data_IF_781658794340
#
_entry.id   IF_781658794340
#
_cell.length_a   1.000
_cell.length_b   1.000
_cell.length_c   1.000
_cell.angle_alpha   90.00
_cell.angle_beta   90.00
_cell.angle_gamma   90.00
#
_symmetry.space_group_name_H-M   'P 1'
#
loop_
_entity.id
_entity.type
_entity.pdbx_description
1 polymer ?
#
# COMPACT_ATOMS: atom_id res chain seq x y z
N UNK A 1 3.90 0.96 -19.69
CA UNK A 1 2.73 1.37 -19.78
C UNK A 1 2.41 2.51 -18.94
N UNK A 2 2.07 3.23 -19.25
CA UNK A 2 2.03 4.96 -18.38
C UNK A 2 0.14 4.86 -17.84
N UNK A 3 -0.08 4.48 -16.56
CA UNK A 3 -1.12 3.90 -16.34
C UNK A 3 -1.80 5.52 -16.30
N UNK A 4 -3.28 5.25 -16.70
CA UNK A 4 -3.76 6.85 -16.65
C UNK A 4 -4.11 7.13 -15.27
N UNK A 5 -4.14 8.38 -14.70
CA UNK A 5 -4.41 9.23 -13.52
C UNK A 5 -5.77 9.59 -13.39
N UNK A 6 -6.69 9.28 -12.16
CA UNK A 6 -7.83 9.59 -12.19
C UNK A 6 -7.58 10.77 -10.83
N UNK A 7 -7.89 12.37 -10.89
CA UNK A 7 -7.42 13.60 -9.96
C UNK A 7 -8.86 13.03 -8.65
N UNK A 8 -8.55 12.64 -7.58
CA UNK A 8 -9.73 13.11 -6.13
C UNK A 8 -8.98 14.16 -5.62
N UNK A 9 -9.63 15.76 -5.33
CA UNK A 9 -9.31 16.48 -4.43
C UNK A 9 -6.92 16.97 -4.97
N UNK A 10 -6.57 16.65 -3.83
CA UNK A 10 -4.83 16.84 -3.91
C UNK A 10 -4.17 15.27 -4.70
N UNK A 11 -4.91 14.22 -4.65
CA UNK A 11 -4.61 12.97 -5.03
C UNK A 11 -4.31 12.58 -6.61
N UNK A 12 -3.19 12.21 -6.72
CA UNK A 12 -3.79 11.41 -7.75
C UNK A 12 -3.50 9.74 -8.20
N UNK A 13 -4.29 9.05 -8.13
CA UNK A 13 -4.83 8.16 -7.92
C UNK A 13 -4.83 7.08 -9.24
N UNK A 14 -4.09 6.05 -9.21
CA UNK A 14 -3.97 5.23 -10.78
C UNK A 14 -4.78 5.02 -11.04
N UNK A 15 -5.07 4.50 -12.35
CA UNK A 15 -6.72 3.73 -12.67
C UNK A 15 -5.71 2.62 -13.26
N UNK A 16 -6.26 1.49 -11.97
CA UNK A 16 -5.22 0.43 -12.15
C UNK A 16 -6.11 -0.62 -11.15
N UNK A 17 -6.13 -1.78 -11.76
CA UNK A 17 -6.67 -3.38 -11.44
C UNK A 17 -5.72 -3.47 -10.60
N UNK A 18 -6.46 -4.52 -9.53
CA UNK A 18 -5.52 -5.30 -8.27
C UNK A 18 -4.49 -5.96 -9.13
N UNK A 19 -4.71 -6.59 -10.65
CA UNK A 19 -4.11 -7.77 -10.95
C UNK A 19 -3.20 -7.05 -11.98
N UNK A 20 -3.08 -6.11 -12.56
CA UNK A 20 -1.93 -5.19 -13.23
C UNK A 20 -1.01 -4.60 -12.18
N UNK A 21 -1.77 -4.15 -11.00
CA UNK A 21 -0.62 -3.94 -10.03
C UNK A 21 0.50 -4.76 -9.31
N UNK A 22 -0.26 -6.14 -9.48
CA UNK A 22 0.54 -7.21 -8.37
C UNK A 22 1.76 -7.61 -10.04
N UNK A 23 1.34 -7.24 -11.53
CA UNK A 23 2.07 -7.90 -12.38
C UNK A 23 3.08 -6.39 -12.37
N UNK A 24 2.81 -5.30 -12.31
CA UNK A 24 3.42 -3.96 -12.52
C UNK A 24 4.48 -3.36 -11.37
N UNK A 25 3.74 -3.78 -10.58
CA UNK A 25 5.22 -3.54 -8.86
C UNK A 25 6.17 -4.07 -8.87
N UNK A 26 7.21 -3.52 -9.48
CA UNK A 26 8.60 -4.26 -9.47
C UNK A 26 9.58 -3.29 -8.40
N UNK A 27 9.05 -2.52 -8.54
CA UNK A 27 10.01 -1.03 -7.61
C UNK A 27 9.01 0.02 -7.34
N UNK A 28 8.93 0.86 -6.02
CA UNK A 28 8.75 2.14 -5.79
C UNK A 28 7.79 1.81 -4.26
N UNK A 29 7.17 3.30 -4.25
CA UNK A 29 6.44 3.09 -3.01
C UNK A 29 4.76 3.06 -3.23
N UNK A 30 4.57 2.37 -2.46
CA UNK A 30 3.07 2.08 -2.67
C UNK A 30 2.19 3.09 -1.68
N UNK A 31 1.06 3.46 -2.07
CA UNK A 31 0.38 4.02 -0.91
C UNK A 31 -1.26 4.04 -1.53
N UNK A 32 -1.77 3.55 -0.31
CA UNK A 32 -3.18 3.41 -0.50
C UNK A 32 -3.92 4.38 0.50
N UNK A 33 -4.21 5.90 -0.05
CA UNK A 33 -5.00 7.03 0.54
C UNK A 33 -6.62 6.29 0.65
N UNK A 34 -6.45 6.21 2.32
CA UNK A 34 -8.47 6.60 2.65
C UNK A 34 -8.73 7.48 2.45
N UNK A 35 -10.01 7.93 3.51
CA UNK A 35 -10.43 9.57 3.39
C UNK A 35 -9.73 10.74 3.90
N UNK A 36 -8.81 9.68 5.31
CA UNK A 36 -8.00 10.62 5.65
C UNK A 36 -6.82 11.57 5.49
N UNK A 37 -6.36 10.34 4.62
CA UNK A 37 -5.32 10.89 4.16
C UNK A 37 -5.82 11.98 2.51
N UNK A 38 -6.53 11.77 1.91
CA UNK A 38 -7.44 12.96 0.96
C UNK A 38 -7.49 14.07 2.29
N UNK A 39 -7.82 14.20 3.06
CA UNK A 39 -8.24 15.36 4.05
C UNK A 39 -6.65 16.30 4.38
N UNK A 40 -5.96 15.75 4.96
CA UNK A 40 -4.78 15.93 4.84
C UNK A 40 -3.84 16.75 3.88
N UNK A 41 -4.22 15.65 2.95
CA UNK A 41 -3.29 16.22 1.78
C UNK A 41 -3.52 17.91 1.08
N UNK A 42 -5.26 18.28 1.58
CA UNK A 42 -5.68 19.75 1.52
C UNK A 42 -5.16 20.52 1.74
N UNK A 43 -4.57 20.30 3.37
CA UNK A 43 -4.12 21.17 4.45
C UNK A 43 -2.38 20.92 5.11
N UNK A 44 -1.64 19.88 4.80
CA UNK A 44 -0.51 19.98 4.77
C UNK A 44 0.47 20.01 3.37
N UNK A 45 1.15 20.84 3.68
CA UNK A 45 1.65 20.97 2.44
C UNK A 45 2.81 20.11 1.91
N UNK A 46 3.49 19.49 3.31
CA UNK A 46 5.14 19.11 3.30
C UNK A 46 4.53 17.51 3.09
N UNK A 47 3.55 17.08 3.61
CA UNK A 47 3.02 15.67 3.57
C UNK A 47 2.31 15.72 2.18
N UNK A 48 1.49 16.51 1.25
CA UNK A 48 1.88 16.64 0.03
C UNK A 48 2.56 16.73 -0.95
N UNK A 49 3.94 17.34 -0.49
CA UNK A 49 4.69 17.35 -1.74
C UNK A 49 5.44 16.21 -1.20
N UNK A 50 5.83 15.10 0.09
CA UNK A 50 6.10 13.42 0.07
C UNK A 50 5.23 12.94 -0.89
N UNK A 51 3.95 12.86 -0.54
CA UNK A 51 2.89 12.12 -1.12
C UNK A 51 3.08 12.22 -2.76
N UNK A 52 3.41 13.36 -3.73
CA UNK A 52 3.65 13.59 -5.20
C UNK A 52 5.33 12.61 -5.31
N UNK A 53 6.01 12.33 -4.84
CA UNK A 53 7.13 11.38 -4.37
C UNK A 53 6.96 9.87 -4.75
N UNK A 54 5.62 9.82 -4.65
CA UNK A 54 4.82 7.94 -4.54
C UNK A 54 5.05 7.68 -5.86
N UNK A 55 5.21 6.44 -6.54
CA UNK A 55 4.92 5.62 -7.57
C UNK A 55 3.77 5.66 -7.55
N UNK A 56 3.36 4.50 -6.84
CA UNK A 56 2.21 4.05 -7.07
C UNK A 56 1.56 4.56 -5.52
N UNK A 57 0.18 5.27 -6.26
CA UNK A 57 -0.82 5.65 -5.69
C UNK A 57 -2.50 4.68 -5.88
N UNK A 58 -3.23 4.14 -5.09
CA UNK A 58 -4.12 3.23 -5.68
C UNK A 58 -5.14 3.52 -4.49
N UNK A 59 -6.86 3.19 -4.87
CA UNK A 59 -7.79 3.92 -4.30
C UNK A 59 -7.63 2.72 -3.33
N UNK A 60 -8.25 2.88 -1.81
CA UNK A 60 -7.97 1.72 -0.78
C UNK A 60 -9.55 2.48 -0.77
N UNK A 61 -10.13 3.34 -0.70
CA UNK A 61 -11.53 3.16 -0.49
C UNK A 61 -12.83 3.26 -1.14
N UNK A 62 -13.84 2.19 -1.16
CA UNK A 62 -14.52 1.68 -1.63
C UNK A 62 -15.71 3.03 -1.83
N UNK A 63 -15.80 4.19 -0.99
CA UNK A 63 -16.64 5.38 -0.87
C UNK A 63 -15.91 6.13 -2.12
N UNK A 64 -14.52 5.96 -2.25
CA UNK A 64 -13.71 6.81 -3.33
C UNK A 64 -14.20 6.32 -4.58
N UNK A 65 -14.27 4.64 -4.78
CA UNK A 65 -14.23 3.98 -6.25
C UNK A 65 -15.82 4.56 -6.46
N UNK A 66 -16.53 4.33 -5.48
CA UNK A 66 -18.42 5.21 -6.13
C UNK A 66 -18.30 6.18 -6.18
N UNK A 67 -17.91 7.38 -5.72
CA UNK A 67 -17.92 8.72 -6.06
C UNK A 67 -16.75 8.90 -7.01
N UNK A 68 -16.22 8.21 -7.71
CA UNK A 68 -15.58 8.72 -9.16
C UNK A 68 -16.10 8.17 -10.28
N UNK A 69 -16.86 7.20 -9.94
CA UNK A 69 -18.32 6.81 -11.17
C UNK A 69 -18.97 8.23 -11.55
N UNK A 70 -19.09 9.34 -11.14
CA UNK A 70 -19.42 10.40 -11.43
C UNK A 70 -18.03 11.48 -12.58
N UNK A 71 -17.15 10.36 -12.15
CA UNK A 71 -16.10 11.16 -13.23
C UNK A 71 -16.23 11.11 -14.43
N UNK A 72 -15.84 11.53 -15.56
CA UNK A 72 -15.56 11.03 -16.74
C UNK A 72 -14.84 9.66 -17.25
N UNK A 73 -13.56 9.70 -15.95
CA UNK A 73 -12.57 8.62 -15.82
C UNK A 73 -13.25 8.17 -14.31
N UNK A 74 -13.45 6.85 -14.25
CA UNK A 74 -13.83 6.30 -13.27
C UNK A 74 -12.36 5.25 -12.49
N UNK A 75 -12.04 5.00 -11.30
CA UNK A 75 -11.17 4.41 -10.60
C UNK A 75 -11.75 2.86 -10.94
N UNK A 76 -10.95 1.96 -12.00
CA UNK A 76 -12.01 0.72 -11.87
C UNK A 76 -12.33 -0.16 -10.79
N UNK A 77 -10.90 -0.03 -9.82
CA UNK A 77 -11.72 -1.28 -8.48
C UNK A 77 -11.02 -0.24 -7.34
N UNK A 78 -11.56 -0.70 -6.09
CA UNK A 78 -10.71 -0.37 -4.62
C UNK A 78 -10.13 -1.61 -4.64
N UNK A 79 -8.78 -0.90 -3.78
CA UNK A 79 -7.72 -1.55 -3.96
C UNK A 79 -7.19 -1.51 -2.05
N UNK A 80 -7.78 -2.15 -0.91
CA UNK A 80 -7.55 -1.98 0.00
C UNK A 80 -6.29 -2.32 0.35
N UNK A 81 -5.34 -2.01 0.81
CA UNK A 81 -4.22 -1.91 1.31
C UNK A 81 -3.49 -3.78 2.01
N UNK A 82 -4.88 -3.72 2.77
CA UNK A 82 -4.73 -5.34 3.51
C UNK A 82 -5.22 -6.19 2.61
N UNK A 83 -6.12 -6.16 1.55
CA UNK A 83 -6.27 -7.09 0.90
C UNK A 83 -5.30 -7.26 0.03
N UNK A 84 -5.03 -6.20 -0.73
CA UNK A 84 -3.85 -5.97 -1.54
C UNK A 84 -2.30 -7.00 -1.07
N UNK A 85 -1.62 -6.08 0.00
CA UNK A 85 -0.69 -7.08 0.71
C UNK A 85 -0.52 -8.88 1.01
N UNK A 86 -2.44 -9.23 1.37
CA UNK A 86 -2.47 -10.71 1.10
C UNK A 86 -2.39 -11.48 -0.31
N UNK A 87 -2.86 -10.24 -1.22
CA UNK A 87 -3.13 -10.90 -2.57
C UNK A 87 -1.41 -10.48 -3.08
N UNK A 88 -0.51 -9.73 -2.70
CA UNK A 88 0.93 -9.68 -2.66
C UNK A 88 1.23 -10.87 -2.42
N UNK A 89 1.58 -11.40 -1.22
CA UNK A 89 2.69 -11.91 -0.85
C UNK A 89 2.08 -13.66 -1.56
N UNK A 90 1.08 -14.02 -1.79
CA UNK A 90 0.14 -14.77 -2.56
C UNK A 90 0.90 -15.13 -4.09
N UNK A 91 0.91 -13.95 -4.67
CA UNK A 91 1.70 -14.29 -5.93
C UNK A 91 2.70 -14.30 -5.62
N UNK A 92 3.45 -14.02 -4.79
CA UNK A 92 4.69 -14.48 -5.01
C UNK A 92 5.42 -15.37 -4.19
N UNK A 93 4.52 -16.25 -3.54
CA UNK A 93 4.62 -17.62 -2.76
C UNK A 93 5.97 -18.54 -3.40
N UNK A 94 5.55 -18.81 -4.62
CA UNK A 94 6.90 -19.73 -5.36
C UNK A 94 7.94 -18.74 -5.81
N UNK A 95 8.41 -17.46 -5.47
CA UNK A 95 9.53 -16.32 -6.04
C UNK A 95 10.30 -16.56 -5.56
N UNK A 96 11.30 -17.18 -5.62
CA UNK A 96 12.79 -17.21 -4.18
C UNK A 96 13.02 -15.68 -4.15
N UNK A 97 12.90 -15.07 -5.04
CA UNK A 97 13.72 -13.36 -4.92
C UNK A 97 12.95 -12.62 -4.15
N UNK A 98 11.60 -13.30 -4.09
CA UNK A 98 10.33 -12.32 -3.07
C UNK A 98 10.64 -12.44 -1.85
N UNK A 99 11.42 -11.24 -0.80
CA UNK A 99 11.51 -10.93 0.61
C UNK A 99 10.99 -10.17 1.18
N UNK A 100 10.28 -10.19 2.04
CA UNK A 100 9.44 -9.29 2.67
C UNK A 100 10.17 -9.00 3.96
N UNK A 101 9.70 -7.70 4.79
CA UNK A 101 10.13 -7.40 6.25
C UNK A 101 9.05 -6.63 6.03
N UNK A 102 8.45 -6.88 7.42
CA UNK A 102 7.42 -6.53 8.39
C UNK A 102 8.29 -5.09 9.51
N UNK A 103 7.73 -3.93 8.74
CA UNK A 103 8.20 -2.80 10.33
C UNK A 103 6.99 -2.16 10.61
N UNK A 104 6.74 -2.07 12.03
CA UNK A 104 5.61 -1.24 12.58
C UNK A 104 4.94 -2.80 13.56
N UNK A 105 3.52 -1.90 13.54
CA UNK A 105 2.54 -2.42 14.69
C UNK A 105 2.81 -2.41 15.67
N UNK A 106 2.31 -2.75 17.24
CA UNK A 106 2.64 -3.41 18.56
C UNK A 106 3.33 -4.02 18.83
N UNK A 107 4.17 -4.13 19.77
CA UNK A 107 5.10 -4.85 19.99
C UNK A 107 4.66 -6.68 19.99
N UNK A 108 5.30 -7.76 19.51
CA UNK A 108 4.84 -8.86 19.17
C UNK A 108 4.71 -8.61 18.05
N UNK A 109 3.40 -8.39 17.52
CA UNK A 109 2.42 -8.31 15.92
C UNK A 109 3.29 -8.31 14.93
N UNK A 110 4.36 -8.14 14.57
CA UNK A 110 4.44 -8.07 13.49
C UNK A 110 5.69 -9.53 13.70
N UNK A 111 6.11 -9.94 14.36
CA UNK A 111 6.24 -11.23 14.71
C UNK A 111 5.14 -12.42 14.53
N UNK A 112 4.14 -11.81 14.73
CA UNK A 112 3.25 -13.16 14.94
C UNK A 112 2.55 -12.92 13.24
N UNK A 113 2.85 -11.50 12.72
CA UNK A 113 2.03 -11.69 11.20
C UNK A 113 3.38 -12.19 10.07
N UNK A 114 4.59 -12.36 10.61
CA UNK A 114 5.85 -13.31 10.21
C UNK A 114 5.72 -14.83 9.98
N UNK A 115 5.42 -15.21 11.41
CA UNK A 115 4.68 -16.87 11.67
C UNK A 115 3.77 -17.59 10.52
N UNK A 116 2.79 -15.99 10.67
CA UNK A 116 1.32 -16.82 10.01
C UNK A 116 1.11 -16.47 8.63
N UNK A 117 2.08 -15.58 7.98
CA UNK A 117 2.30 -15.54 6.29
C UNK A 117 3.37 -16.31 5.87
N UNK A 118 4.19 -16.61 6.85
CA UNK A 118 4.80 -17.83 6.36
C UNK A 118 4.60 -19.40 6.28
N UNK A 119 3.60 -19.70 7.62
CA UNK A 119 2.79 -20.89 7.13
C UNK A 119 1.46 -20.62 6.29
N UNK A 120 1.26 -19.78 6.23
CA UNK A 120 0.40 -19.50 4.73
C UNK A 120 0.61 -19.86 3.51
N UNK A 121 1.78 -19.91 3.34
CA UNK A 121 2.72 -19.62 2.23
C UNK A 121 3.51 -20.29 1.78
N UNK A 122 3.99 -21.42 2.98
CA UNK A 122 4.45 -22.62 3.06
C UNK A 122 6.16 -22.84 2.66
N UNK A 123 6.47 -21.10 2.93
CA UNK A 123 8.29 -20.95 2.98
C UNK A 123 8.77 -19.70 3.90
N UNK A 124 9.42 -19.31 4.32
CA UNK A 124 10.06 -18.16 5.02
C UNK A 124 10.17 -17.48 3.49
N UNK A 125 9.31 -16.62 3.52
CA UNK A 125 8.20 -15.43 2.66
C UNK A 125 8.98 -13.83 2.86
N UNK A 126 8.45 -13.80 4.46
CA UNK A 126 8.77 -13.33 5.59
C UNK A 126 9.82 -13.43 6.18
N UNK A 127 11.37 -12.76 5.80
CA UNK A 127 12.84 -12.58 6.32
C UNK A 127 13.01 -11.76 7.39
N UNK A 128 12.16 -11.30 7.74
CA UNK A 128 12.18 -10.18 9.38
C UNK A 128 11.07 -9.56 9.74
N UNK A 129 10.76 -9.31 10.95
CA UNK A 129 10.11 -8.48 11.69
C UNK A 129 10.28 -7.18 12.08
N UNK A 130 9.59 -6.04 12.58
CA UNK A 130 9.93 -5.40 13.64
C UNK A 130 8.65 -4.43 14.32
N UNK A 131 8.62 -4.08 15.57
CA UNK A 131 7.97 -3.43 15.86
C UNK A 131 8.59 -2.13 16.50
N UNK A 132 9.16 -1.15 16.14
CA UNK A 132 9.65 0.06 16.74
C UNK A 132 8.68 0.45 18.18
N UNK A 133 9.77 1.05 18.87
CA UNK A 133 9.28 1.51 20.24
C UNK A 133 8.28 3.01 19.96
N UNK A 134 7.66 3.38 20.25
CA UNK A 134 7.17 4.78 19.57
C UNK A 134 7.75 5.87 20.38
N UNK A 135 7.83 6.51 18.80
CA UNK A 135 8.72 7.86 19.15
C UNK A 135 10.09 7.24 18.77
N UNK A 136 10.31 6.78 17.86
CA UNK A 136 11.45 5.91 17.23
C UNK A 136 12.26 7.14 16.09
N UNK A 137 11.03 7.46 15.67
CA UNK A 137 11.67 8.65 14.70
C UNK A 137 12.64 9.67 15.24
N UNK A 138 12.29 9.67 16.38
CA UNK A 138 13.20 11.08 17.43
C UNK A 138 14.38 10.49 18.49
N UNK A 139 14.47 8.99 18.17
CA UNK A 139 15.30 8.39 19.28
C UNK A 139 15.90 7.51 18.58
N UNK A 140 17.11 6.41 18.94
CA UNK A 140 17.81 5.32 18.73
C UNK A 140 16.87 4.23 19.15
N UNK A 141 16.77 3.46 18.46
CA UNK A 141 16.36 1.82 18.88
C UNK A 141 17.74 1.28 19.14
#
# INVERSE_FOLDING_TARGET
>A
MMSDSVRILNANLLSITRIELLQSLKRGVLVTPNLDHLVKLQHDREFYDLYQKAEWVVCDSKILYLCSRLLKKGIPEAIPGSSFFTAFYQYHKDNPDCRIFLLGAMEGVAQKAMERINASVGREIVVGAMSPSYGFENKPE
#
